data_IF_441209922402
#
_entry.id   IF_441209922402
#
_cell.length_a   1.000
_cell.length_b   1.000
_cell.length_c   1.000
_cell.angle_alpha   90.00
_cell.angle_beta   90.00
_cell.angle_gamma   90.00
#
_symmetry.space_group_name_H-M   'P 1'
#
loop_
_entity.id
_entity.type
_entity.pdbx_description
1 polymer ?
#
# COMPACT_ATOMS: atom_id res chain seq x y z
N UNK A 1 4.28 -0.80 -6.06
CA UNK A 1 3.37 -1.96 -6.01
C UNK A 1 3.28 -1.68 -4.13
N UNK A 2 2.63 -1.99 -3.36
CA UNK A 2 3.30 -1.80 -1.98
C UNK A 2 4.11 -3.15 -1.58
N UNK A 3 4.87 -2.95 -0.29
CA UNK A 3 5.72 -4.00 0.38
C UNK A 3 5.36 -4.01 1.26
N UNK A 4 5.13 -5.44 2.29
CA UNK A 4 4.65 -5.49 3.67
C UNK A 4 5.69 -6.53 3.98
N UNK A 5 6.08 -5.96 5.71
CA UNK A 5 6.94 -6.75 6.42
C UNK A 5 5.96 -7.18 7.78
N UNK A 6 5.91 -8.47 8.15
CA UNK A 6 5.03 -9.03 9.23
C UNK A 6 6.45 -9.36 10.25
N UNK A 7 6.62 -8.51 11.63
CA UNK A 7 7.48 -9.15 12.87
C UNK A 7 7.04 -9.73 13.39
N UNK A 8 7.32 -10.67 14.43
CA UNK A 8 7.11 -11.38 15.16
C UNK A 8 6.03 -10.90 16.33
N UNK A 9 5.47 -9.65 16.14
CA UNK A 9 4.63 -8.52 16.37
C UNK A 9 3.58 -8.79 15.89
N UNK A 10 2.24 -7.92 15.96
CA UNK A 10 0.99 -8.30 16.10
C UNK A 10 0.54 -6.91 15.00
N UNK A 11 1.84 -6.58 13.72
CA UNK A 11 2.08 -5.48 13.56
C UNK A 11 2.59 -5.77 12.10
N UNK A 12 1.64 -4.96 11.51
CA UNK A 12 1.90 -4.99 9.90
C UNK A 12 2.43 -3.02 9.63
N UNK A 13 3.35 -3.12 8.47
CA UNK A 13 3.37 -1.77 7.94
C UNK A 13 3.65 -2.01 6.29
N UNK A 14 2.49 -0.95 5.97
CA UNK A 14 2.59 -0.72 4.48
C UNK A 14 3.06 0.15 3.80
N UNK A 15 4.13 0.04 3.12
CA UNK A 15 5.15 0.59 2.15
C UNK A 15 4.33 1.21 1.05
N UNK A 16 4.25 2.41 0.42
CA UNK A 16 3.41 3.23 -0.90
C UNK A 16 4.67 3.93 -1.47
N UNK A 17 5.14 3.42 -2.47
CA UNK A 17 5.67 4.36 -3.83
C UNK A 17 5.16 5.28 -4.73
N UNK A 18 5.23 6.26 -4.57
CA UNK A 18 4.55 7.49 -6.22
C UNK A 18 5.82 7.50 -6.87
N UNK A 19 6.27 7.48 -7.90
CA UNK A 19 7.14 8.22 -9.18
C UNK A 19 6.94 10.18 -9.11
N UNK A 20 7.65 10.91 -8.45
CA UNK A 20 7.10 11.86 -8.02
C UNK A 20 8.30 12.64 -9.34
N UNK A 21 8.82 12.40 -9.54
CA UNK A 21 9.60 13.09 -11.13
C UNK A 21 8.98 12.13 -12.33
N UNK A 22 9.14 12.90 -13.50
CA UNK A 22 9.59 12.29 -14.60
C UNK A 22 8.30 11.17 -15.19
N UNK A 23 7.18 11.53 -14.52
CA UNK A 23 5.93 10.89 -14.93
C UNK A 23 4.80 11.63 -15.95
N UNK A 24 3.84 11.02 -16.26
CA UNK A 24 3.02 11.72 -17.34
C UNK A 24 2.26 12.80 -16.89
N UNK A 25 2.41 13.29 -15.87
CA UNK A 25 1.78 14.77 -14.92
C UNK A 25 3.26 15.81 -14.93
N UNK A 26 4.39 15.35 -15.10
CA UNK A 26 5.96 15.81 -14.98
C UNK A 26 5.96 15.57 -13.48
N UNK A 27 5.72 16.55 -12.44
CA UNK A 27 5.78 15.74 -10.79
C UNK A 27 4.09 15.78 -10.50
N UNK A 28 4.32 14.67 -10.05
CA UNK A 28 2.85 14.09 -9.15
C UNK A 28 3.75 14.09 -7.58
N UNK A 29 3.90 14.78 -6.75
CA UNK A 29 3.80 15.14 -5.54
C UNK A 29 2.99 14.90 -4.40
N UNK A 30 3.01 13.69 -4.12
CA UNK A 30 1.89 12.86 -2.89
C UNK A 30 2.40 14.16 -1.57
N UNK A 31 1.26 14.47 -0.75
CA UNK A 31 1.48 15.05 0.35
C UNK A 31 0.59 14.19 1.61
N UNK A 32 0.24 12.88 1.77
CA UNK A 32 -0.26 12.38 2.18
C UNK A 32 -0.70 11.03 2.16
N UNK A 33 -2.22 10.76 2.89
CA UNK A 33 -3.26 9.49 2.16
C UNK A 33 -2.86 8.80 3.69
N UNK A 34 -4.01 8.15 3.11
CA UNK A 34 -4.89 7.07 4.12
C UNK A 34 -4.66 5.29 3.69
N UNK A 35 -4.56 4.59 4.67
CA UNK A 35 -4.30 3.12 4.66
C UNK A 35 -5.72 2.51 5.63
N UNK A 36 -7.19 2.13 4.27
CA UNK A 36 -7.67 1.36 4.96
C UNK A 36 -7.60 -0.11 5.40
N UNK A 37 -8.19 -0.63 6.20
CA UNK A 37 -7.45 -1.97 6.38
C UNK A 37 -8.69 -2.83 7.35
N UNK A 38 -9.03 -3.99 7.66
CA UNK A 38 -9.70 -5.16 7.80
C UNK A 38 -9.62 -6.51 7.69
N UNK A 39 -9.70 -7.59 8.75
CA UNK A 39 -9.78 -8.73 8.54
C UNK A 39 -10.86 -9.03 7.64
N UNK A 40 -10.56 -9.92 6.57
CA UNK A 40 -11.87 -10.88 5.87
C UNK A 40 -13.42 -10.69 6.63
N UNK A 41 -13.23 -11.63 7.62
CA UNK A 41 -14.48 -11.63 8.19
C UNK A 41 -14.99 -10.45 9.11
N UNK A 42 -14.51 -8.99 9.10
CA UNK A 42 -14.56 -8.03 10.26
C UNK A 42 -15.48 -7.25 9.16
N UNK A 43 -16.73 -6.62 9.31
CA UNK A 43 -17.63 -5.44 8.07
C UNK A 43 -17.55 -4.58 8.09
N UNK A 44 -16.18 -3.86 9.25
CA UNK A 44 -16.26 -2.44 9.31
C UNK A 44 -14.37 -2.39 8.53
N UNK A 45 -14.45 -1.49 7.51
CA UNK A 45 -12.82 -0.86 7.87
C UNK A 45 -12.46 0.00 8.55
N UNK A 46 -11.54 -0.41 9.25
CA UNK A 46 -10.19 0.78 9.68
C UNK A 46 -9.65 1.31 9.04
N UNK A 47 -8.46 2.51 9.70
CA UNK A 47 -8.41 3.48 9.21
C UNK A 47 -6.84 3.90 9.50
N UNK A 48 -5.61 4.47 9.16
CA UNK A 48 -4.81 5.03 9.93
C UNK A 48 -3.59 5.71 8.66
N UNK A 49 -3.40 7.10 9.25
CA UNK A 49 -2.78 7.98 8.09
C UNK A 49 -1.57 7.36 7.14
N UNK A 50 -1.18 7.63 6.51
CA UNK A 50 0.05 7.43 5.80
C UNK A 50 1.07 8.35 6.24
N UNK A 51 2.37 8.41 6.79
CA UNK A 51 3.05 9.40 7.28
C UNK A 51 4.18 9.35 5.99
N UNK A 52 5.21 10.04 5.99
CA UNK A 52 6.34 10.58 5.04
C UNK A 52 7.42 9.45 5.43
N UNK A 53 8.04 8.72 4.58
CA UNK A 53 9.01 7.72 5.04
C UNK A 53 9.86 8.58 4.28
N UNK A 54 10.32 8.70 3.55
CA UNK A 54 11.88 8.96 2.20
C UNK A 54 11.31 9.50 1.47
N UNK A 55 12.10 11.04 0.41
CA UNK A 55 12.22 11.17 -0.77
C UNK A 55 13.60 9.93 -1.35
N UNK A 56 13.30 10.09 -2.65
CA UNK A 56 14.53 8.99 -2.92
C UNK A 56 14.77 7.40 -2.52
N UNK A 57 15.04 6.22 -3.19
CA UNK A 57 15.37 4.88 -2.84
C UNK A 57 16.78 5.02 -3.67
N UNK A 58 16.80 3.68 -3.88
CA UNK A 58 17.36 3.02 -5.35
C UNK A 58 16.85 4.17 -6.67
N UNK A 59 16.18 5.04 -6.79
CA UNK A 59 16.31 5.92 -7.56
C UNK A 59 15.69 7.26 -6.86
N UNK A 60 15.91 8.35 -7.21
CA UNK A 60 15.83 9.85 -6.54
C UNK A 60 14.39 10.38 -7.17
N UNK A 61 13.70 9.49 -8.04
CA UNK A 61 12.85 9.95 -8.65
C UNK A 61 11.56 9.38 -7.81
N UNK A 62 11.31 9.03 -7.10
CA UNK A 62 10.58 8.30 -6.18
C UNK A 62 10.19 9.42 -4.81
N UNK A 63 8.69 8.98 -4.17
CA UNK A 63 8.70 9.28 -3.07
C UNK A 63 7.69 8.38 -2.33
N UNK A 64 8.13 8.08 -0.94
CA UNK A 64 7.34 6.92 -0.07
C UNK A 64 6.75 7.32 1.15
N UNK A 65 5.87 6.42 1.56
CA UNK A 65 5.24 6.65 2.48
C UNK A 65 4.71 5.67 2.79
N UNK A 66 4.31 5.39 4.36
CA UNK A 66 4.02 4.29 4.52
C UNK A 66 2.93 4.49 5.85
N UNK A 67 2.03 3.39 6.42
CA UNK A 67 1.45 3.36 7.61
C UNK A 67 1.75 1.61 8.60
N UNK A 68 1.81 2.02 9.54
CA UNK A 68 1.64 0.48 10.08
C UNK A 68 0.31 0.19 10.90
N UNK A 69 -0.44 -0.59 10.81
CA UNK A 69 -1.36 -1.11 11.87
C UNK A 69 -1.35 -2.14 12.81
N UNK A 70 -1.84 -2.57 14.00
CA UNK A 70 -1.94 -3.90 14.91
C UNK A 70 -3.67 -4.72 14.00
N UNK A 71 -2.56 -5.80 14.02
CA UNK A 71 -3.53 -7.39 13.72
C UNK A 71 -3.86 -8.05 15.28
N UNK A 72 -3.69 -7.51 15.65
CA UNK A 72 -4.15 -7.96 17.23
C UNK A 72 -5.62 -8.35 17.19
N UNK A 73 -6.64 -7.28 16.68
CA UNK A 73 -8.00 -7.85 16.87
C UNK A 73 -8.05 -8.70 15.33
N UNK A 74 -7.67 -9.12 14.84
CA UNK A 74 -7.82 -9.88 13.04
C UNK A 74 -6.98 -11.19 13.67
N UNK A 75 -8.39 -12.10 13.29
CA UNK A 75 -8.47 -13.68 13.38
C UNK A 75 -6.64 -14.55 13.52
N UNK A 76 -6.61 -15.41 13.91
CA UNK A 76 -5.81 -16.14 13.90
C UNK A 76 -5.46 -16.36 12.22
N UNK A 77 -4.64 -16.57 11.39
CA UNK A 77 -4.82 -17.60 10.22
C UNK A 77 -5.61 -16.38 8.76
N UNK A 78 -6.49 -15.36 9.18
CA UNK A 78 -6.97 -14.45 8.35
C UNK A 78 -6.56 -13.69 7.54
N UNK A 79 -7.51 -13.84 6.32
CA UNK A 79 -6.75 -12.70 5.19
C UNK A 79 -7.11 -11.43 6.15
N UNK A 80 -5.93 -10.58 5.97
CA UNK A 80 -6.52 -9.41 5.86
C UNK A 80 -6.52 -8.23 4.24
N UNK A 81 -7.36 -7.56 4.75
CA UNK A 81 -7.89 -6.56 3.08
C UNK A 81 -7.40 -5.31 3.50
N UNK A 82 -6.96 -4.67 2.76
CA UNK A 82 -6.40 -3.26 2.25
C UNK A 82 -6.50 -2.41 1.03
N UNK A 83 -6.97 -1.56 1.08
CA UNK A 83 -6.39 -0.03 0.04
C UNK A 83 -6.45 1.27 0.69
N UNK A 84 -5.88 1.81 -0.05
CA UNK A 84 -4.91 3.11 -0.14
C UNK A 84 -5.64 4.07 -0.65
N UNK A 85 -5.99 5.69 0.07
CA UNK A 85 -6.13 6.59 -0.79
C UNK A 85 -5.31 7.59 -0.18
N UNK A 86 -4.69 8.51 -1.69
CA UNK A 86 -3.43 8.78 -1.89
C UNK A 86 -3.91 10.40 -2.04
N UNK A 87 -3.11 11.40 -1.42
CA UNK A 87 -3.15 12.85 -1.57
C UNK A 87 -2.61 13.43 -2.02
N UNK A 88 -2.46 14.25 -3.10
CA UNK A 88 -1.73 15.06 -4.06
C UNK A 88 -1.97 16.53 -3.80
N UNK A 89 -0.38 17.14 -4.06
CA UNK A 89 -0.90 18.91 -3.71
C UNK A 89 -2.06 19.16 -4.95
N UNK A 90 -2.39 18.59 -5.93
CA UNK A 90 -2.89 18.97 -6.75
C UNK A 90 -2.22 19.85 -8.11
N UNK A 91 -0.95 20.08 -7.88
CA UNK A 91 0.43 20.87 -8.86
C UNK A 91 0.33 19.61 -10.22
N UNK A 92 0.13 20.06 -11.31
CA UNK A 92 0.01 19.82 -12.76
C UNK A 92 -1.45 18.98 -12.84
N UNK A 93 -2.59 18.92 -12.30
CA UNK A 93 -3.58 18.56 -12.28
C UNK A 93 -3.56 16.98 -12.19
N UNK A 94 -2.76 16.65 -11.14
CA UNK A 94 -2.73 15.53 -10.47
C UNK A 94 -4.07 15.20 -9.51
N UNK A 95 -4.57 14.48 -9.29
CA UNK A 95 -6.11 14.48 -8.44
C UNK A 95 -5.82 13.11 -7.39
N UNK A 96 -6.10 13.40 -6.11
CA UNK A 96 -6.44 12.18 -4.98
C UNK A 96 -7.14 11.12 -5.53
N UNK A 97 -6.47 10.17 -5.33
CA UNK A 97 -7.07 8.65 -5.92
C UNK A 97 -6.97 7.66 -4.72
N UNK A 98 -7.78 6.25 -5.52
CA UNK A 98 -7.37 5.48 -4.42
C UNK A 98 -6.55 4.37 -5.41
N UNK A 99 -5.99 3.71 -4.09
CA UNK A 99 -5.13 2.80 -4.75
C UNK A 99 -5.50 0.89 -4.45
N UNK A 100 -5.61 0.44 -4.91
CA UNK A 100 -6.80 -1.03 -4.90
C UNK A 100 -5.84 -2.26 -5.74
N UNK A 101 -6.45 -3.26 -5.67
CA UNK A 101 -5.64 -4.71 -6.40
C UNK A 101 -6.36 -4.34 -7.49
N UNK A 102 -5.85 -4.76 -8.94
CA UNK A 102 -6.26 -4.29 -9.71
C UNK A 102 -6.89 -6.42 -10.42
N UNK A 103 -8.46 -5.58 -10.59
CA UNK A 103 -9.38 -7.16 -11.27
C UNK A 103 -8.12 -8.09 -11.54
N UNK A 104 -8.79 -9.38 -11.34
CA UNK A 104 -7.84 -10.72 -11.88
C UNK A 104 -6.41 -10.92 -11.62
N UNK A 105 -5.93 -9.34 -11.26
CA UNK A 105 -4.21 -9.91 -11.14
C UNK A 105 -3.76 -10.33 -9.19
N UNK A 106 -4.88 -10.04 -8.68
CA UNK A 106 -4.82 -9.95 -7.18
C UNK A 106 -3.91 -9.06 -6.63
N UNK A 107 -2.96 -9.51 -5.97
CA UNK A 107 -1.68 -8.43 -5.45
C UNK A 107 -0.74 -7.99 -6.43
N UNK A 108 -0.95 -8.62 -7.67
CA UNK A 108 0.25 -8.43 -8.88
C UNK A 108 0.15 -7.26 -9.41
N UNK A 109 0.12 -6.15 -8.96
CA UNK A 109 0.21 -4.40 -9.51
C UNK A 109 -0.41 -3.46 -8.63
N UNK A 110 -0.80 -2.46 -9.46
CA UNK A 110 -2.00 -1.36 -8.41
C UNK A 110 -2.69 -0.62 -9.60
N UNK A 111 -4.12 -1.37 -9.25
CA UNK A 111 -4.81 -0.22 -9.91
C UNK A 111 -5.37 1.29 -9.30
N UNK A 112 -5.71 2.20 -9.45
CA UNK A 112 -6.14 3.53 -9.13
C UNK A 112 -8.63 4.09 -9.94
N UNK A 113 -8.47 4.81 -8.91
CA UNK A 113 -9.63 5.31 -9.04
C UNK A 113 -9.78 6.31 -8.21
N UNK A 114 -10.98 7.44 -8.71
CA UNK A 114 -11.58 8.38 -7.55
C UNK A 114 -12.42 7.64 -6.98
N UNK A 115 -13.33 6.12 -7.30
CA UNK A 115 -14.41 5.95 -6.02
C UNK A 115 -14.03 5.41 -5.10
N UNK A 116 -14.12 5.34 -3.64
CA UNK A 116 -13.67 4.28 -2.60
C UNK A 116 -14.62 3.17 -2.33
N UNK A 117 -15.85 3.21 -3.38
CA UNK A 117 -16.72 2.04 -3.20
C UNK A 117 -16.00 0.74 -3.87
N UNK A 118 -15.45 1.42 -5.58
CA UNK A 118 -15.04 0.42 -6.37
C UNK A 118 -13.38 -0.09 -5.36
N UNK A 119 -12.39 0.47 -5.00
CA UNK A 119 -11.49 0.31 -3.71
C UNK A 119 -11.62 -0.73 -3.43
N UNK A 120 -12.72 -0.55 -2.46
CA UNK A 120 -13.40 -2.18 -1.28
C UNK A 120 -13.72 -2.62 -1.80
N UNK A 121 -14.26 -2.51 -2.92
CA UNK A 121 -14.72 -3.90 -3.66
C UNK A 121 -13.46 -4.62 -4.06
N UNK A 122 -12.34 -4.17 -4.40
CA UNK A 122 -11.30 -5.09 -5.05
C UNK A 122 -9.69 -4.86 -4.17
N UNK A 123 -9.74 -4.83 -2.65
CA UNK A 123 -8.82 -4.69 -1.99
C UNK A 123 -7.75 -5.33 -2.19
N UNK A 124 -6.64 -5.21 -1.63
CA UNK A 124 -5.28 -6.04 -1.86
C UNK A 124 -5.53 -7.01 -0.59
N UNK A 125 -4.83 -8.15 -0.56
CA UNK A 125 -4.66 -8.82 0.58
C UNK A 125 -3.22 -9.24 1.24
N UNK A 126 -3.46 -9.58 2.23
CA UNK A 126 -2.25 -10.26 3.33
C UNK A 126 -2.86 -11.13 3.86
N UNK A 127 -2.08 -12.83 3.83
CA UNK A 127 -2.11 -13.25 4.27
C UNK A 127 -1.48 -13.30 5.61
N UNK A 128 -1.98 -13.64 6.96
CA UNK A 128 -1.56 -13.31 7.95
C UNK A 128 -1.00 -14.73 8.55
N UNK A 129 -0.29 -14.51 7.98
CA UNK A 129 0.70 -16.42 8.77
C UNK A 129 2.27 -15.71 8.58
N UNK A 130 2.72 -16.07 9.50
CA UNK A 130 4.16 -16.02 9.61
C UNK A 130 5.18 -16.30 8.54
N UNK A 131 5.09 -15.50 7.83
CA UNK A 131 6.04 -16.09 6.72
C UNK A 131 7.06 -14.89 6.22
N UNK A 132 8.44 -15.42 6.05
CA UNK A 132 9.85 -14.55 5.71
C UNK A 132 9.16 -14.56 4.44
N UNK A 133 8.74 -13.29 3.81
CA UNK A 133 8.74 -12.96 2.42
C UNK A 133 9.86 -12.61 1.68
N UNK A 134 10.92 -13.74 1.59
CA UNK A 134 11.80 -13.24 0.14
C UNK A 134 11.00 -12.55 -1.14
N UNK A 135 11.68 -11.47 -1.63
CA UNK A 135 11.95 -10.84 -2.62
C UNK A 135 12.95 -11.27 -3.22
N UNK A 136 13.00 -12.27 -4.42
CA UNK A 136 14.02 -12.47 -5.12
C UNK A 136 14.96 -11.36 -5.79
N UNK A 137 16.28 -11.23 -5.87
CA UNK A 137 17.47 -10.87 -6.11
C UNK A 137 18.29 -11.11 -5.70
N UNK A 138 19.26 -11.97 -5.26
CA UNK A 138 20.36 -11.71 -4.74
C UNK A 138 21.16 -13.30 -5.92
N UNK A 139 22.02 -13.13 -6.61
CA UNK A 139 22.61 -13.85 -7.71
C UNK A 139 23.30 -14.92 -6.40
N UNK A 140 23.78 -15.95 -6.33
CA UNK A 140 24.78 -16.96 -6.04
C UNK A 140 25.59 -16.56 -5.59
N UNK A 141 26.81 -16.35 -4.67
CA UNK A 141 27.78 -17.03 -3.90
C UNK A 141 27.86 -18.47 -3.46
N UNK A 142 28.12 -19.66 -4.11
CA UNK A 142 28.46 -20.41 -3.57
C UNK A 142 29.41 -21.58 -5.15
#
# INVERSE_FOLDING_TARGET
KPEFEIGPSTTVTIYQGVQKYNNAFGTANQTGGTLYFKGLSQGVWNATNLQFYLNGGPSTNNQYWQASFSTATVGTNEVIQYYLYLTFDGVNGVQNTYLHAPAGTGDSGGATTASQSTAATSPFTIRNRPAWLFHANNPLDR
#
